data_IF_831160686362
#
_entry.id   IF_831160686362
#
_cell.length_a   1.000
_cell.length_b   1.000
_cell.length_c   1.000
_cell.angle_alpha   90.00
_cell.angle_beta   90.00
_cell.angle_gamma   90.00
#
_symmetry.space_group_name_H-M   'P 1'
#
loop_
_entity.id
_entity.type
_entity.pdbx_description
1 polymer ?
#
# COMPACT_ATOMS: atom_id res chain seq x y z
N UNK A 1 1.02 -16.98 1.09
CA UNK A 1 1.23 -15.36 0.94
C UNK A 1 1.11 -15.07 -0.69
N UNK A 2 1.73 -15.92 -2.04
CA UNK A 2 1.92 -15.50 -3.12
C UNK A 2 0.28 -15.31 -3.80
N UNK A 3 -0.72 -16.33 -3.54
CA UNK A 3 -2.42 -15.93 -3.94
C UNK A 3 -2.57 -14.46 -3.73
N UNK A 4 -2.37 -14.05 -2.53
CA UNK A 4 -3.29 -12.75 -2.27
C UNK A 4 -2.27 -11.54 -3.19
N UNK A 5 -1.05 -11.85 -3.87
CA UNK A 5 -0.70 -10.86 -4.73
C UNK A 5 -0.97 -11.10 -6.26
N UNK A 6 -1.51 -11.94 -6.28
CA UNK A 6 -2.27 -12.17 -7.92
C UNK A 6 -3.83 -11.44 -7.99
N UNK A 7 -4.75 -11.87 -7.12
CA UNK A 7 -5.66 -11.27 -7.26
C UNK A 7 -5.84 -9.49 -6.93
N UNK A 8 -4.48 -9.22 -6.16
CA UNK A 8 -4.56 -7.68 -6.11
C UNK A 8 -3.93 -6.96 -7.32
N UNK A 9 -3.12 -7.62 -8.28
CA UNK A 9 -2.60 -7.35 -9.49
C UNK A 9 -3.61 -6.78 -10.11
N UNK A 10 -4.93 -6.63 -10.24
CA UNK A 10 -6.25 -6.53 -10.58
C UNK A 10 -6.24 -5.10 -10.29
N UNK A 11 -6.62 -4.81 -9.19
CA UNK A 11 -6.93 -3.50 -8.46
C UNK A 11 -5.42 -2.57 -8.00
N UNK A 12 -4.55 -3.06 -8.43
CA UNK A 12 -3.42 -1.89 -8.38
C UNK A 12 -2.28 -1.61 -9.55
N UNK A 13 -2.61 -2.12 -10.87
CA UNK A 13 -2.10 -1.64 -11.76
C UNK A 13 -2.66 -0.64 -12.55
N UNK A 14 -4.11 -1.02 -12.41
CA UNK A 14 -4.96 0.03 -13.27
C UNK A 14 -4.87 1.65 -12.45
N UNK A 15 -4.34 2.42 -13.28
CA UNK A 15 -4.20 3.69 -13.27
C UNK A 15 -5.37 4.54 -12.55
N UNK A 16 -5.64 5.60 -11.77
CA UNK A 16 -6.66 6.03 -11.32
C UNK A 16 -7.60 6.58 -12.34
N UNK A 17 -8.93 6.54 -12.74
CA UNK A 17 -9.61 7.23 -13.63
C UNK A 17 -9.19 8.76 -13.82
N UNK A 18 -9.48 9.28 -14.71
CA UNK A 18 -9.33 10.82 -14.76
C UNK A 18 -10.70 11.54 -14.51
N UNK A 19 -10.39 12.36 -12.94
CA UNK A 19 -11.56 13.16 -12.04
C UNK A 19 -12.84 13.72 -13.12
N UNK A 20 -13.94 13.02 -12.59
CA UNK A 20 -15.07 12.86 -13.18
C UNK A 20 -15.18 14.11 -13.20
N UNK A 21 -15.18 15.28 -14.11
CA UNK A 21 -16.09 16.50 -14.21
C UNK A 21 -18.19 16.13 -14.32
N UNK A 22 -17.92 17.17 -13.71
CA UNK A 22 -19.72 17.24 -13.81
C UNK A 22 -20.70 16.90 -14.54
N UNK A 23 -20.57 16.37 -15.98
CA UNK A 23 -21.24 16.13 -16.55
C UNK A 23 -20.98 14.60 -17.57
N UNK A 24 -19.94 13.73 -16.58
CA UNK A 24 -19.80 12.66 -16.83
C UNK A 24 -21.29 11.75 -16.99
N UNK A 25 -21.21 10.39 -17.94
CA UNK A 25 -22.19 9.50 -18.02
C UNK A 25 -22.24 8.70 -16.39
N UNK A 26 -23.03 8.10 -16.11
CA UNK A 26 -23.29 7.55 -14.77
C UNK A 26 -22.29 6.10 -14.95
N UNK A 27 -22.21 5.79 -15.81
CA UNK A 27 -21.31 4.47 -15.58
C UNK A 27 -19.61 4.66 -15.55
N UNK A 28 -19.39 5.92 -15.46
CA UNK A 28 -18.45 6.75 -15.84
C UNK A 28 -17.87 7.06 -13.94
N UNK A 29 -19.48 7.46 -13.46
CA UNK A 29 -19.13 7.07 -11.57
C UNK A 29 -19.38 6.15 -11.38
N UNK A 30 -19.77 4.84 -11.58
CA UNK A 30 -20.02 3.57 -10.92
C UNK A 30 -18.87 2.99 -10.98
N UNK A 31 -17.96 3.25 -12.34
CA UNK A 31 -16.20 2.92 -12.45
C UNK A 31 -15.16 3.09 -11.62
N UNK A 32 -15.39 4.81 -11.04
CA UNK A 32 -14.72 5.49 -10.31
C UNK A 32 -14.94 5.14 -8.70
N UNK A 33 -16.31 4.66 -8.84
CA UNK A 33 -16.59 4.52 -6.97
C UNK A 33 -16.41 2.80 -7.05
N UNK A 34 -16.71 2.07 -7.72
CA UNK A 34 -15.69 0.86 -7.60
C UNK A 34 -14.31 0.23 -7.39
N UNK A 35 -13.41 1.33 -8.32
CA UNK A 35 -11.88 1.81 -8.32
C UNK A 35 -11.43 2.33 -6.71
N UNK A 36 -12.52 2.92 -6.25
CA UNK A 36 -11.88 3.52 -5.21
C UNK A 36 -12.27 2.62 -3.95
N UNK A 37 -13.32 2.20 -3.75
CA UNK A 37 -13.48 0.47 -2.77
C UNK A 37 -12.29 0.15 -2.97
N UNK A 38 -11.74 -0.47 -4.28
CA UNK A 38 -10.88 -1.53 -4.74
C UNK A 38 -9.88 -1.11 -4.00
N UNK A 39 -9.30 0.44 -4.53
CA UNK A 39 -8.20 1.19 -4.00
C UNK A 39 -7.65 1.19 -2.39
N UNK A 40 -9.00 1.37 -1.58
CA UNK A 40 -9.10 1.77 -0.61
C UNK A 40 -8.50 0.69 0.35
N UNK A 41 -9.19 -0.74 -0.08
CA UNK A 41 -9.49 -2.02 0.29
C UNK A 41 -7.63 -2.64 0.31
N UNK A 42 -7.10 -2.37 -1.09
CA UNK A 42 -5.84 -2.71 -1.62
C UNK A 42 -5.07 -1.66 -0.73
N UNK A 43 -5.40 -0.42 -0.02
CA UNK A 43 -3.92 0.33 0.51
C UNK A 43 -4.03 -0.07 1.88
N UNK A 44 -5.73 -0.81 2.27
CA UNK A 44 -5.62 -0.85 3.76
C UNK A 44 -5.04 -2.68 3.79
N UNK A 45 -4.75 -3.25 2.78
CA UNK A 45 -4.01 -4.51 3.02
C UNK A 45 -2.70 -4.23 2.95
N UNK A 46 -1.94 -3.70 1.99
CA UNK A 46 -0.80 -3.54 2.00
C UNK A 46 0.03 -2.70 3.47
N UNK A 47 -0.71 -1.72 3.91
CA UNK A 47 -0.18 -1.11 5.22
C UNK A 47 -0.54 -2.52 6.41
N UNK A 48 -1.43 -2.76 6.24
CA UNK A 48 -1.51 -4.11 7.56
C UNK A 48 -0.96 -5.44 7.18
N UNK A 49 0.12 -5.64 5.77
CA UNK A 49 1.14 -6.58 5.60
C UNK A 49 2.53 -6.34 5.75
N UNK A 50 2.33 -4.80 5.44
CA UNK A 50 3.89 -4.10 5.99
C UNK A 50 3.98 -4.04 7.55
N UNK A 51 2.77 -3.64 8.19
CA UNK A 51 2.79 -3.89 9.22
C UNK A 51 3.13 -5.18 10.24
N UNK A 52 2.65 -6.50 9.27
CA UNK A 52 2.67 -8.04 9.85
C UNK A 52 4.03 -8.47 9.77
N UNK A 53 4.62 -8.05 8.18
CA UNK A 53 5.96 -8.12 8.28
C UNK A 53 7.13 -7.57 8.69
N UNK A 54 6.52 -6.51 9.32
CA UNK A 54 7.62 -5.83 10.08
C UNK A 54 7.57 -6.16 11.87
N UNK A 55 6.90 -6.42 12.13
CA UNK A 55 6.42 -7.23 13.19
C UNK A 55 6.68 -8.28 13.70
N UNK A 56 6.62 -9.32 12.67
CA UNK A 56 7.33 -10.84 12.86
C UNK A 56 8.74 -11.03 12.65
N UNK A 57 9.18 -9.67 11.76
CA UNK A 57 10.83 -9.47 12.01
C UNK A 57 11.44 -9.32 12.99
N UNK A 58 10.74 -8.50 13.69
CA UNK A 58 10.91 -7.69 15.28
C UNK A 58 10.73 -8.30 16.04
N UNK A 59 9.86 -9.58 16.24
CA UNK A 59 9.27 -10.29 17.08
C UNK A 59 10.11 -10.77 18.65
N UNK A 60 11.43 -11.25 17.60
CA UNK A 60 12.68 -11.53 18.96
C UNK A 60 13.71 -10.42 19.31
N UNK A 61 12.82 -9.20 18.91
CA UNK A 61 14.05 -8.26 19.28
C UNK A 61 13.41 -7.86 21.13
N UNK A 62 14.22 -7.39 22.09
CA UNK A 62 13.78 -7.15 23.21
C UNK A 62 13.17 -6.06 23.53
N UNK A 63 14.08 -4.81 23.27
CA UNK A 63 14.29 -3.88 23.27
C UNK A 63 13.35 -2.52 22.15
N UNK A 64 12.73 -1.42 22.46
CA UNK A 64 12.50 -1.19 21.78
C UNK A 64 13.75 -0.05 20.48
N UNK A 65 14.66 -0.08 21.51
CA UNK A 65 15.79 0.83 20.92
C UNK A 65 16.48 -0.19 19.42
N UNK A 66 16.75 -1.26 19.69
CA UNK A 66 16.65 -2.42 18.69
C UNK A 66 15.85 -2.38 17.49
N UNK A 67 14.30 -2.27 17.89
CA UNK A 67 13.42 -2.25 16.99
C UNK A 67 13.52 -0.87 15.68
N UNK A 68 13.95 0.17 16.52
CA UNK A 68 14.19 1.58 15.82
C UNK A 68 15.60 1.46 15.19
N UNK A 69 16.68 0.93 15.80
CA UNK A 69 18.26 0.51 15.06
C UNK A 69 18.04 -0.06 13.32
N UNK A 70 17.18 -1.24 13.68
CA UNK A 70 16.80 -1.49 12.81
C UNK A 70 15.50 -1.24 11.57
N UNK A 71 14.76 -0.42 12.18
CA UNK A 71 14.08 0.22 11.19
C UNK A 71 15.04 1.18 10.54
N UNK A 72 15.70 1.98 11.30
CA UNK A 72 16.40 2.93 10.69
C UNK A 72 17.40 2.63 10.24
N UNK A 73 18.02 0.97 10.04
CA UNK A 73 18.86 0.06 8.77
C UNK A 73 18.07 -0.23 7.90
N UNK A 74 17.25 -0.28 7.84
CA UNK A 74 15.68 -1.13 6.85
C UNK A 74 15.22 0.47 6.04
N UNK A 75 15.27 1.69 6.88
CA UNK A 75 14.75 2.64 5.92
C UNK A 75 15.53 4.10 5.92
N UNK A 76 16.24 4.12 6.45
CA UNK A 76 17.23 4.89 6.70
C UNK A 76 18.45 5.41 5.43
N UNK A 77 18.93 4.88 4.51
CA UNK A 77 19.93 5.07 3.90
C UNK A 77 19.30 5.00 2.52
N UNK A 78 17.92 5.30 1.98
CA UNK A 78 17.16 6.26 1.16
C UNK A 78 17.04 7.44 0.74
N UNK A 79 18.24 7.89 1.50
CA UNK A 79 18.29 9.19 1.10
C UNK A 79 18.53 9.58 -0.44
N UNK A 80 18.11 9.37 -1.54
CA UNK A 80 18.26 9.73 -2.53
C UNK A 80 19.18 11.11 -2.87
N UNK A 81 20.27 11.33 -2.98
CA UNK A 81 20.34 12.34 -3.54
C UNK A 81 19.62 12.78 -4.56
N UNK A 82 18.75 13.63 -4.74
CA UNK A 82 17.85 14.24 -5.90
C UNK A 82 18.97 15.10 -6.15
N UNK A 83 19.92 15.39 -6.96
CA UNK A 83 20.62 16.51 -7.61
C UNK A 83 19.41 16.99 -9.65
#
# INVERSE_FOLDING_TARGET
MIRVIVDLRFDLIEECPPFLTQNTFQSARDAYDCWTKANDKAHVYILASMSDMLSKKHETMVTACQIMDSLREMFGQSSIQIK
#
